data_IF_230750678514
#
_entry.id   IF_230750678514
#
_cell.length_a   1.000
_cell.length_b   1.000
_cell.length_c   1.000
_cell.angle_alpha   90.00
_cell.angle_beta   90.00
_cell.angle_gamma   90.00
#
_symmetry.space_group_name_H-M   'P 1'
#
loop_
_entity.id
_entity.type
_entity.pdbx_description
1 polymer ?
#
# COMPACT_ATOMS: atom_id res chain seq x y z
N UNK A 1 -27.65 26.00 -0.25
CA UNK A 1 -25.63 26.81 -0.96
C UNK A 1 -24.86 24.92 0.38
N UNK A 2 -25.18 24.01 -0.97
CA UNK A 2 -24.24 22.92 -0.46
C UNK A 2 -23.24 22.95 -0.97
N UNK A 3 -21.84 23.60 0.07
CA UNK A 3 -20.91 22.93 -0.61
C UNK A 3 -20.35 21.67 -1.11
N UNK A 4 -20.90 22.05 -2.25
CA UNK A 4 -19.76 20.49 -2.72
C UNK A 4 -18.35 20.35 -2.25
N UNK A 5 -17.54 19.66 -0.76
CA UNK A 5 -16.39 19.41 -0.93
C UNK A 5 -16.29 18.67 -2.15
N UNK A 6 -15.15 19.73 -2.62
CA UNK A 6 -14.08 18.71 -3.76
C UNK A 6 -13.39 18.03 -2.84
N UNK A 7 -13.50 16.48 -2.47
CA UNK A 7 -12.78 15.39 -2.20
C UNK A 7 -12.23 15.66 -3.36
N UNK A 8 -11.05 15.86 -3.34
CA UNK A 8 -9.72 15.16 -4.90
C UNK A 8 -9.69 13.64 -3.98
N UNK A 9 -10.49 12.95 -4.75
CA UNK A 9 -9.82 11.38 -3.98
C UNK A 9 -8.55 11.53 -4.99
N UNK A 10 -7.10 11.91 -4.34
CA UNK A 10 -5.74 11.27 -4.96
C UNK A 10 -6.18 9.84 -4.96
N UNK A 11 -6.85 9.21 -5.96
CA UNK A 11 -6.76 7.88 -6.17
C UNK A 11 -4.80 7.91 -6.64
N UNK A 12 -4.44 7.69 -5.31
CA UNK A 12 -2.85 7.02 -5.30
C UNK A 12 -2.92 5.85 -6.46
N UNK A 13 -3.15 5.74 -7.37
CA UNK A 13 -2.10 5.02 -8.93
C UNK A 13 -1.24 5.22 -8.51
N UNK A 14 -0.98 4.36 -7.73
CA UNK A 14 0.67 3.81 -7.54
C UNK A 14 0.65 2.96 -8.74
N UNK A 15 0.90 3.60 -9.67
CA UNK A 15 1.44 2.70 -11.02
C UNK A 15 2.46 2.07 -10.49
N UNK A 16 2.12 1.33 -10.69
CA UNK A 16 3.45 -0.55 -10.21
C UNK A 16 4.17 0.23 -11.25
N UNK A 17 5.13 1.13 -11.00
CA UNK A 17 6.36 1.78 -10.85
C UNK A 17 7.26 0.13 -11.09
N UNK A 18 7.36 -0.78 -11.43
CA UNK A 18 8.25 -2.51 -11.67
C UNK A 18 9.70 -1.64 -10.87
N UNK A 19 10.12 -3.09 -9.34
CA UNK A 19 10.41 -2.77 -8.45
C UNK A 19 11.74 -2.36 -9.19
N UNK A 20 12.24 -0.88 -8.57
CA UNK A 20 13.77 -0.99 -8.81
C UNK A 20 14.79 -1.20 -7.43
N UNK A 21 14.13 -1.97 -6.71
CA UNK A 21 15.51 -3.20 -6.59
C UNK A 21 15.64 -3.78 -7.61
N UNK A 22 16.96 -3.11 -7.57
CA UNK A 22 17.97 -4.09 -8.31
C UNK A 22 18.18 -5.32 -7.81
N UNK A 23 16.90 -5.91 -8.53
CA UNK A 23 17.07 -7.61 -8.86
C UNK A 23 19.09 -7.66 -9.24
N UNK A 24 19.45 -8.48 -8.27
CA UNK A 24 21.23 -8.78 -8.74
C UNK A 24 21.43 -9.72 -9.39
N UNK A 25 20.14 -9.43 -10.52
CA UNK A 25 20.40 -10.69 -11.46
C UNK A 25 22.06 -10.30 -12.55
N UNK A 26 22.72 -11.37 -11.87
CA UNK A 26 23.49 -11.74 -11.97
C UNK A 26 23.04 -13.82 -12.30
N UNK A 27 23.39 -14.56 -13.14
CA UNK A 27 23.42 -15.98 -13.02
C UNK A 27 24.32 -16.46 -11.70
N UNK A 28 23.83 -16.09 -11.12
CA UNK A 28 24.34 -16.79 -9.65
C UNK A 28 23.44 -17.31 -8.93
N UNK A 29 23.59 -18.68 -8.77
CA UNK A 29 23.10 -19.86 -8.52
C UNK A 29 22.17 -18.72 -6.55
N UNK A 30 20.15 -19.49 -7.13
CA UNK A 30 19.67 -19.14 -6.19
C UNK A 30 19.73 -19.44 -4.84
N UNK A 31 20.73 -18.71 -3.84
CA UNK A 31 20.96 -19.13 -2.16
C UNK A 31 19.66 -18.47 -1.64
N UNK A 32 18.83 -19.23 -1.43
CA UNK A 32 17.32 -19.16 -0.83
C UNK A 32 18.70 -18.48 0.63
N UNK A 33 18.07 -17.44 1.37
CA UNK A 33 18.05 -16.70 1.86
C UNK A 33 17.06 -16.04 3.12
N UNK A 34 17.36 -15.74 4.04
CA UNK A 34 15.80 -15.09 5.25
C UNK A 34 15.74 -13.93 4.29
N UNK A 35 16.86 -12.27 3.80
CA UNK A 35 16.53 -11.76 3.53
C UNK A 35 15.57 -11.64 1.90
N UNK A 36 16.20 -12.73 1.48
CA UNK A 36 15.20 -13.41 -0.25
C UNK A 36 13.78 -13.44 0.46
N UNK A 37 13.33 -14.36 1.31
CA UNK A 37 12.38 -15.39 1.68
C UNK A 37 11.07 -13.80 1.66
N UNK A 38 12.31 -12.78 3.10
CA UNK A 38 11.04 -11.70 2.79
C UNK A 38 11.06 -10.78 2.23
N UNK A 39 11.63 -10.67 1.45
CA UNK A 39 11.34 -10.00 0.16
C UNK A 39 10.22 -10.19 -0.48
N UNK A 40 10.18 -11.54 -0.85
CA UNK A 40 8.99 -12.36 -1.96
C UNK A 40 7.88 -12.24 -0.49
N UNK A 41 7.77 -12.34 0.77
CA UNK A 41 6.67 -12.62 1.75
C UNK A 41 6.24 -11.11 1.63
N UNK A 42 6.83 -9.86 1.81
CA UNK A 42 6.59 -8.79 1.38
C UNK A 42 6.43 -8.15 -0.18
N UNK A 43 6.49 -8.48 -1.21
CA UNK A 43 5.94 -8.37 -2.59
C UNK A 43 4.56 -8.88 -2.50
N UNK A 44 4.03 -10.21 -1.93
CA UNK A 44 2.67 -10.59 -1.76
C UNK A 44 1.90 -9.66 -1.23
N UNK A 45 2.67 -9.31 -0.15
CA UNK A 45 1.37 -8.68 0.78
C UNK A 45 1.49 -6.92 -0.24
N UNK A 46 2.37 -6.72 -0.74
CA UNK A 46 1.84 -5.19 -2.00
C UNK A 46 1.27 -5.65 -2.37
N UNK A 47 1.32 -6.92 -3.36
CA UNK A 47 0.82 -7.29 -4.76
C UNK A 47 -0.80 -7.13 -4.21
N UNK A 48 -1.00 -7.75 -2.88
CA UNK A 48 -2.43 -8.00 -3.14
C UNK A 48 -3.10 -6.28 -2.50
N UNK A 49 -2.39 -5.58 -2.18
CA UNK A 49 -2.56 -4.13 -1.45
C UNK A 49 -2.74 -3.23 -3.25
N UNK A 50 -1.87 -3.69 -3.86
CA UNK A 50 -2.07 -2.63 -5.14
C UNK A 50 -3.14 -3.74 -6.08
N UNK A 51 -3.56 -4.68 -6.21
CA UNK A 51 -4.64 -5.16 -7.20
C UNK A 51 -5.91 -5.88 -6.51
N UNK A 52 -5.85 -5.97 -5.20
CA UNK A 52 -7.13 -6.22 -4.61
C UNK A 52 -7.21 -5.52 -3.00
N UNK A 53 -6.93 -4.24 -2.67
CA UNK A 53 -6.73 -3.41 -1.85
C UNK A 53 -8.13 -3.99 -0.42
N UNK A 54 -8.94 -4.53 -1.09
CA UNK A 54 -10.10 -4.89 0.07
C UNK A 54 -9.89 -6.49 0.85
N UNK A 55 -9.25 -7.02 0.12
CA UNK A 55 -8.94 -8.04 0.34
C UNK A 55 -7.56 -7.86 1.49
N UNK A 56 -7.71 -8.44 2.02
CA UNK A 56 -6.43 -8.30 3.73
C UNK A 56 -6.11 -9.43 3.89
N UNK A 57 -6.55 -10.61 3.34
CA UNK A 57 -5.56 -11.99 3.81
C UNK A 57 -4.33 -12.06 3.49
N UNK A 58 -3.68 -12.24 2.76
CA UNK A 58 -2.20 -12.45 2.29
C UNK A 58 -1.48 -10.83 3.48
N UNK A 59 -1.83 -9.85 2.96
CA UNK A 59 -1.68 -8.89 3.98
C UNK A 59 -1.38 -9.70 5.63
N UNK A 60 -2.27 -9.82 6.38
CA UNK A 60 -2.41 -10.41 7.59
C UNK A 60 -1.84 -11.75 7.67
N UNK A 61 -1.50 -12.51 6.61
CA UNK A 61 -0.63 -13.98 7.11
C UNK A 61 0.62 -13.29 7.11
N UNK A 62 1.06 -12.56 6.21
CA UNK A 62 2.69 -12.19 5.73
C UNK A 62 2.95 -11.42 7.04
N UNK A 63 2.18 -10.29 7.47
CA UNK A 63 2.82 -9.97 9.18
C UNK A 63 2.77 -10.88 10.22
N UNK A 64 1.75 -12.00 10.15
CA UNK A 64 1.76 -13.06 11.33
C UNK A 64 3.15 -13.64 11.03
N UNK A 65 3.32 -14.21 9.96
CA UNK A 65 4.38 -14.79 9.57
C UNK A 65 5.90 -13.84 10.09
N UNK A 66 6.06 -12.76 9.41
CA UNK A 66 7.10 -12.23 9.88
C UNK A 66 7.25 -11.85 11.15
N UNK A 67 6.41 -11.85 12.16
CA UNK A 67 6.08 -11.84 13.39
C UNK A 67 6.78 -12.72 14.27
N UNK A 68 5.85 -14.05 13.97
CA UNK A 68 6.89 -15.57 14.12
C UNK A 68 8.22 -15.50 14.15
N UNK A 69 8.57 -15.22 12.55
CA UNK A 69 10.23 -14.70 12.14
C UNK A 69 11.31 -14.34 13.18
N UNK A 70 10.55 -12.91 13.59
CA UNK A 70 11.14 -12.05 14.51
C UNK A 70 11.29 -12.20 16.04
N UNK A 71 10.50 -13.28 16.60
CA UNK A 71 10.52 -14.09 17.74
C UNK A 71 11.47 -15.00 17.87
N UNK A 72 11.84 -15.87 16.49
CA UNK A 72 13.05 -16.73 16.48
C UNK A 72 14.62 -16.37 16.13
N UNK A 73 14.31 -15.13 15.31
CA UNK A 73 15.36 -14.61 14.78
C UNK A 73 16.36 -13.98 15.98
N UNK A 74 16.13 -13.82 17.22
CA UNK A 74 16.79 -12.86 17.48
C UNK A 74 17.02 -11.04 17.54
N UNK A 75 17.73 -10.66 18.47
CA UNK A 75 17.67 -9.24 17.92
C UNK A 75 18.72 -8.53 16.81
N UNK A 76 19.86 -9.17 16.79
CA UNK A 76 20.91 -8.65 15.68
C UNK A 76 20.60 -9.14 14.61
N UNK A 77 20.22 -10.64 14.10
CA UNK A 77 19.66 -10.93 12.85
C UNK A 77 18.69 -10.38 12.37
N UNK A 78 17.45 -9.78 13.31
CA UNK A 78 16.13 -9.06 12.98
C UNK A 78 16.81 -8.06 12.52
N UNK A 79 17.75 -7.22 13.18
CA UNK A 79 17.93 -5.72 12.92
C UNK A 79 18.24 -5.47 11.27
N UNK A 80 18.96 -6.79 10.89
CA UNK A 80 19.10 -6.75 9.46
C UNK A 80 18.53 -6.77 8.63
N UNK A 81 17.00 -7.19 9.10
CA UNK A 81 15.92 -7.67 7.62
C UNK A 81 14.74 -6.58 8.12
N UNK A 82 14.82 -6.19 9.32
CA UNK A 82 13.50 -5.51 9.81
C UNK A 82 13.15 -4.28 8.89
N UNK A 83 13.91 -3.39 7.92
CA UNK A 83 13.99 -2.89 6.88
C UNK A 83 13.78 -2.94 5.93
N UNK A 84 12.99 -4.07 5.42
CA UNK A 84 12.34 -4.99 4.36
C UNK A 84 10.89 -4.78 4.50
N UNK A 85 10.09 -4.86 6.12
CA UNK A 85 8.99 -5.20 6.39
C UNK A 85 8.07 -3.72 6.82
N UNK A 86 8.81 -2.79 7.36
CA UNK A 86 8.80 -1.53 8.19
C UNK A 86 8.02 -1.08 6.87
N UNK A 87 8.81 -0.69 5.29
CA UNK A 87 7.38 0.28 4.52
C UNK A 87 5.81 -0.51 4.53
N UNK A 88 6.13 -1.93 4.67
CA UNK A 88 4.56 -2.59 4.66
C UNK A 88 3.55 -2.49 5.76
N UNK A 89 4.53 -2.82 6.78
CA UNK A 89 3.53 -2.31 8.38
C UNK A 89 3.63 -0.71 8.21
N UNK A 90 4.29 0.37 8.70
CA UNK A 90 4.13 1.80 8.33
C UNK A 90 2.85 1.73 7.17
N UNK A 91 2.64 1.68 6.11
CA UNK A 91 1.42 1.75 5.07
C UNK A 91 0.28 1.79 6.26
N UNK A 92 0.58 0.44 6.42
CA UNK A 92 -0.94 -0.17 6.77
C UNK A 92 -1.21 0.46 8.07
N UNK A 93 -0.25 0.68 8.84
CA UNK A 93 -1.33 2.06 10.04
C UNK A 93 -1.09 3.28 9.45
N UNK A 94 -0.88 3.64 8.47
CA UNK A 94 -1.65 5.16 8.20
C UNK A 94 -2.15 4.98 7.18
N UNK A 95 -2.98 3.95 7.01
CA UNK A 95 -3.84 3.52 5.57
C UNK A 95 -5.08 4.83 6.18
N UNK A 96 -5.35 5.83 4.82
CA UNK A 96 -6.44 6.45 4.52
C UNK A 96 -7.10 6.23 3.95
N UNK A 97 -7.60 4.73 3.60
CA UNK A 97 -8.66 4.13 2.98
C UNK A 97 -10.02 4.60 3.65
N UNK A 98 -11.12 4.96 2.57
CA UNK A 98 -12.53 4.77 3.49
C UNK A 98 -13.10 3.78 4.10
N UNK A 99 -12.39 2.88 4.12
CA UNK A 99 -13.12 1.17 4.73
C UNK A 99 -11.70 0.97 5.35
N UNK A 100 -11.08 1.31 6.15
CA UNK A 100 -9.76 0.47 6.47
C UNK A 100 -9.83 -0.88 7.41
N UNK A 101 -9.40 -2.01 7.25
CA UNK A 101 -10.06 -3.27 7.97
C UNK A 101 -9.69 -3.09 9.63
N UNK A 102 -9.95 -2.77 10.39
CA UNK A 102 -9.42 -2.68 12.21
C UNK A 102 -8.76 -3.81 12.39
N UNK A 103 -8.96 -5.26 12.31
CA UNK A 103 -8.19 -6.22 12.91
C UNK A 103 -6.65 -6.30 12.06
N UNK A 104 -6.46 -5.43 11.01
CA UNK A 104 -5.51 -6.00 10.07
C UNK A 104 -4.74 -4.60 11.05
N UNK A 105 -5.15 -3.49 10.92
CA UNK A 105 -4.62 -2.27 12.08
C UNK A 105 -4.20 -2.68 13.31
N UNK A 106 -4.86 -3.62 13.65
CA UNK A 106 -4.82 -4.02 15.28
C UNK A 106 -3.23 -4.76 15.30
N UNK A 107 -3.21 -5.72 14.24
CA UNK A 107 -2.27 -6.50 14.30
C UNK A 107 -1.25 -5.71 13.55
N UNK A 108 -1.30 -5.27 12.52
CA UNK A 108 0.12 -3.83 12.34
C UNK A 108 0.46 -3.62 13.22
N UNK A 109 -0.16 -2.82 14.66
CA UNK A 109 0.66 -2.24 15.54
C UNK A 109 1.13 -3.32 16.40
N UNK A 110 0.62 -4.28 16.66
CA UNK A 110 0.87 -5.40 17.52
C UNK A 110 2.94 -6.18 17.08
N UNK A 111 2.40 -6.28 15.46
CA UNK A 111 3.67 -6.70 15.26
C UNK A 111 4.65 -5.64 15.46
N UNK A 112 4.24 -4.32 14.86
CA UNK A 112 5.20 -3.53 15.04
C UNK A 112 6.10 -3.38 16.90
N UNK A 113 5.03 -3.35 17.83
CA UNK A 113 5.64 -3.23 19.07
C UNK A 113 6.32 -4.52 19.52
N UNK A 114 6.04 -5.78 19.10
CA UNK A 114 6.84 -7.14 18.82
C UNK A 114 8.14 -6.91 18.43
N UNK A 115 8.08 -5.88 17.30
CA UNK A 115 9.64 -5.68 16.47
C UNK A 115 10.17 -4.91 17.30
N UNK A 116 9.76 -3.75 18.05
CA UNK A 116 10.26 -2.57 19.27
C UNK A 116 10.78 -3.38 20.22
N UNK A 117 10.49 -4.31 20.72
CA UNK A 117 11.05 -5.37 21.99
C UNK A 117 11.58 -6.17 21.67
N UNK A 118 11.76 -6.73 20.45
CA UNK A 118 12.67 -7.69 19.90
C UNK A 118 13.85 -6.80 19.81
N UNK A 119 13.66 -5.98 19.44
CA UNK A 119 15.15 -5.08 18.19
C UNK A 119 15.71 -3.82 19.19
N UNK A 120 14.46 -3.65 20.22
CA UNK A 120 15.21 -2.48 21.37
C UNK A 120 14.87 -1.13 20.75
N UNK A 121 14.34 -0.39 21.52
CA UNK A 121 13.72 1.11 21.40
C UNK A 121 14.69 2.06 20.08
N UNK A 122 15.74 1.97 20.47
CA UNK A 122 17.20 2.82 20.12
C UNK A 122 17.42 2.33 18.54
N UNK A 123 17.20 1.19 18.43
CA UNK A 123 17.38 0.56 16.65
C UNK A 123 16.19 0.47 16.35
N UNK A 124 15.37 0.05 16.96
CA UNK A 124 13.63 0.05 15.81
C UNK A 124 13.78 1.41 15.63
N UNK A 125 14.18 2.42 16.63
CA UNK A 125 13.39 4.21 16.09
C UNK A 125 14.24 4.74 14.62
N UNK A 126 15.58 4.47 14.48
CA UNK A 126 16.34 4.46 13.88
C UNK A 126 16.26 3.80 12.49
N UNK A 127 15.90 2.84 12.31
CA UNK A 127 14.96 1.67 11.30
C UNK A 127 14.07 1.98 10.53
N UNK A 128 12.95 2.56 11.63
CA UNK A 128 11.78 3.55 11.51
C UNK A 128 11.90 4.82 10.65
N UNK A 129 12.48 5.73 11.18
CA UNK A 129 12.71 6.81 10.96
C UNK A 129 13.12 6.74 9.59
N UNK A 130 14.12 5.89 9.20
CA UNK A 130 15.14 5.84 8.10
C UNK A 130 13.95 5.40 6.89
N UNK A 131 13.06 4.22 6.87
CA UNK A 131 11.82 3.80 6.59
C UNK A 131 11.55 5.22 6.01
N UNK A 132 10.90 5.69 7.13
CA UNK A 132 9.73 7.30 6.67
C UNK A 132 10.81 7.99 6.03
N UNK A 133 12.05 8.70 5.94
CA UNK A 133 12.49 9.10 5.00
C UNK A 133 12.68 8.96 3.54
N UNK A 134 12.89 7.21 3.53
CA UNK A 134 12.90 7.01 2.29
C UNK A 134 11.52 6.92 1.10
N UNK A 135 10.44 6.97 2.10
CA UNK A 135 9.17 6.99 1.65
C UNK A 135 8.91 8.46 1.25
N UNK A 136 9.03 9.12 2.48
CA UNK A 136 9.22 10.78 1.62
C UNK A 136 9.86 11.03 0.78
N UNK A 137 11.52 11.10 0.55
CA UNK A 137 12.05 10.86 -0.61
C UNK A 137 11.22 10.24 -2.06
N UNK A 138 10.89 9.40 -1.87
CA UNK A 138 10.19 8.36 -2.96
C UNK A 138 8.84 9.47 -3.31
N UNK A 139 8.17 9.65 -2.87
CA UNK A 139 6.93 10.44 -2.87
C UNK A 139 7.45 11.64 -3.32
N UNK A 140 8.49 12.81 -3.13
CA UNK A 140 8.98 14.19 -3.63
C UNK A 140 9.27 13.86 -4.84
N UNK A 141 10.38 13.02 -5.12
CA UNK A 141 10.42 12.75 -6.14
C UNK A 141 9.62 12.00 -7.37
N UNK A 142 8.81 11.75 -6.91
CA UNK A 142 7.91 11.03 -8.21
C UNK A 142 6.97 12.58 -8.37
N UNK A 143 6.25 13.02 -7.40
CA UNK A 143 5.89 14.63 -8.05
C UNK A 143 7.09 15.61 -8.95
N UNK A 144 8.02 15.89 -8.30
CA UNK A 144 9.12 16.56 -9.31
C UNK A 144 9.41 16.00 -10.07
N UNK A 145 9.34 14.56 -10.44
CA UNK A 145 8.83 13.67 -11.59
C UNK A 145 8.41 14.20 -12.70
N UNK A 146 7.04 14.08 -12.26
CA UNK A 146 5.70 14.13 -13.07
C UNK A 146 5.82 15.70 -13.26
N UNK A 147 6.05 16.76 -12.62
CA UNK A 147 5.93 18.02 -12.61
C UNK A 147 6.94 18.55 -14.51
N UNK A 148 8.36 17.45 -13.96
CA UNK A 148 9.70 17.54 -15.15
C UNK A 148 8.93 17.08 -16.67
N UNK A 149 8.24 15.94 -16.20
CA UNK A 149 7.24 15.58 -17.57
C UNK A 149 6.49 16.12 -17.96
N UNK A 150 5.87 16.62 -17.45
CA UNK A 150 4.68 17.61 -18.16
C UNK A 150 4.91 18.72 -18.39
N UNK A 151 6.56 19.15 -18.42
CA UNK A 151 7.34 20.29 -19.26
C UNK A 151 7.84 19.73 -20.43
N UNK A 152 8.38 18.31 -20.09
CA UNK A 152 9.47 17.80 -21.14
C UNK A 152 8.28 17.03 -22.22
N UNK A 153 7.35 16.43 -21.69
CA UNK A 153 7.10 15.59 -22.65
C UNK A 153 5.01 15.55 -22.41
N UNK A 154 4.55 16.69 -23.27
CA UNK A 154 3.50 17.11 -22.78
C UNK A 154 2.30 15.90 -23.22
N UNK A 155 2.98 15.32 -24.38
CA UNK A 155 1.85 14.44 -24.74
C UNK A 155 1.41 12.98 -23.92
N UNK A 156 2.71 12.44 -23.22
CA UNK A 156 2.54 11.52 -22.09
C UNK A 156 1.56 12.08 -20.85
N UNK A 157 1.89 13.53 -20.06
CA UNK A 157 1.14 14.24 -19.71
C UNK A 157 -0.29 14.08 -19.43
N UNK A 158 -0.76 14.54 -20.97
CA UNK A 158 -2.10 14.42 -21.28
C UNK A 158 -3.01 13.47 -21.36
N UNK A 159 -2.35 12.04 -22.10
CA UNK A 159 -2.68 11.20 -21.90
C UNK A 159 -3.50 10.14 -20.73
N UNK A 160 -2.61 11.09 -19.83
CA UNK A 160 -2.48 10.46 -18.23
C UNK A 160 -3.95 11.29 -17.55
N UNK A 161 -3.62 12.45 -18.29
CA UNK A 161 -4.91 13.48 -17.66
C UNK A 161 -6.16 12.82 -18.53
N UNK A 162 -6.13 12.53 -19.60
CA UNK A 162 -7.08 11.69 -19.91
C UNK A 162 -8.13 10.40 -19.52
N UNK A 163 -7.07 9.65 -18.62
CA UNK A 163 -7.41 8.26 -18.44
C UNK A 163 -7.94 8.97 -16.84
N UNK A 164 -7.12 9.55 -16.46
CA UNK A 164 -8.26 9.98 -15.22
C UNK A 164 -9.66 10.40 -15.60
N UNK A 165 -9.74 11.37 -16.53
CA UNK A 165 -11.42 12.11 -16.76
C UNK A 165 -11.86 11.16 -17.32
N UNK A 166 -11.69 9.64 -18.19
CA UNK A 166 -12.53 8.77 -18.67
C UNK A 166 -12.71 7.77 -16.94
N UNK A 167 -11.89 7.92 -16.15
CA UNK A 167 -12.07 7.03 -14.96
C UNK A 167 -13.05 7.45 -13.97
N UNK A 168 -13.24 8.88 -13.89
CA UNK A 168 -13.74 9.95 -13.02
C UNK A 168 -15.07 9.53 -13.71
N UNK A 169 -15.28 9.78 -14.82
CA UNK A 169 -17.19 10.07 -15.41
C UNK A 169 -17.23 8.04 -15.21
N UNK A 170 -16.55 7.27 -15.34
CA UNK A 170 -16.90 5.49 -15.23
C UNK A 170 -17.70 5.69 -13.56
N UNK A 171 -16.75 6.08 -12.93
CA UNK A 171 -16.91 6.24 -11.51
C UNK A 171 -18.24 6.82 -10.85
N UNK A 172 -18.72 8.19 -11.32
CA UNK A 172 -19.87 9.12 -11.61
C UNK A 172 -20.70 7.95 -12.27
N UNK A 173 -20.92 7.49 -13.45
CA UNK A 173 -21.83 6.48 -14.01
C UNK A 173 -22.41 5.14 -12.83
N UNK A 174 -21.07 4.73 -12.58
CA UNK A 174 -21.28 3.48 -11.41
C UNK A 174 -21.75 3.73 -10.28
N UNK A 175 -21.50 5.08 -9.74
CA UNK A 175 -22.57 5.09 -8.59
C UNK A 175 -23.69 5.83 -8.98
N UNK A 176 -24.36 6.56 -9.66
CA UNK A 176 -25.27 6.31 -10.33
C UNK A 176 -26.15 5.55 -10.89
N UNK A 177 -25.94 4.12 -11.43
CA UNK A 177 -26.38 2.81 -11.56
C UNK A 177 -26.62 2.35 -10.17
N UNK A 178 -25.90 2.20 -9.03
CA UNK A 178 -26.09 1.79 -8.21
C UNK A 178 -27.08 2.22 -7.42
N UNK A 179 -27.44 3.35 -7.46
CA UNK A 179 -28.43 4.34 -6.81
C UNK A 179 -29.62 4.25 -7.47
N UNK A 180 -30.03 4.02 -8.58
CA UNK A 180 -30.95 3.59 -9.31
C UNK A 180 -31.35 2.28 -9.18
N UNK A 181 -30.46 1.29 -9.23
CA UNK A 181 -30.99 -0.06 -8.93
C UNK A 181 -31.32 0.09 -6.89
N UNK A 182 -30.73 0.43 -6.69
CA UNK A 182 -31.04 0.29 -4.99
C UNK A 182 -32.28 0.97 -4.81
N UNK A 183 -32.66 2.17 -5.75
CA UNK A 183 -34.12 2.68 -5.82
C UNK A 183 -35.06 1.57 -6.18
N UNK A 184 -35.03 0.69 -7.37
CA UNK A 184 -35.70 0.07 -8.09
C UNK A 184 -35.92 -1.37 -6.86
N UNK A 185 -34.80 -1.73 -6.36
CA UNK A 185 -35.44 -2.67 -5.39
C UNK A 185 -36.12 -2.28 -4.17
N UNK A 186 -36.31 -1.01 -3.52
CA UNK A 186 -36.73 -0.45 -2.38
C UNK A 186 -38.10 -0.27 -3.19
N UNK A 187 -38.93 -0.06 -4.09
CA UNK A 187 -39.66 -0.09 -4.72
C UNK A 187 -40.43 -1.14 -4.86
N UNK A 188 -39.79 -2.27 -5.17
CA UNK A 188 -40.35 -3.50 -5.26
C UNK A 188 -40.74 -4.23 -3.76
N UNK A 189 -40.37 -3.72 -2.65
CA UNK A 189 -40.54 -4.07 -1.22
C UNK A 189 -41.54 -3.21 -0.78
N UNK A 190 -41.76 -2.23 -1.18
CA UNK A 190 -42.96 -1.19 -0.80
C UNK A 190 -43.86 -1.69 -1.07
N UNK A 191 -44.66 -2.35 -2.31
CA UNK A 191 -45.64 -2.57 -3.42
C UNK A 191 -45.95 -4.28 -2.91
N UNK A 192 -45.25 -4.76 -2.14
CA UNK A 192 -45.00 -6.36 -1.73
C UNK A 192 -45.55 -6.65 -0.15
N UNK A 193 -46.17 -5.49 0.89
CA UNK A 193 -46.61 -5.24 1.72
C UNK A 193 -47.99 -4.70 2.17
#
# INVERSE_FOLDING_TARGET
MDVEEEEDEDEEEEDGEKEGEKEDEGPGEYRVSLPWVTRKMIHEAHYENIHNPRSVLKRSYVFKWFAAVAIDLGPELLADIIHIALPALHRELNNTRRMPDPKLKALTQEVLELLKKTVGTTVFSEKFAQAQKIRMERISSRKQKRAVEAVTRPDISYKRKQKQNIAKVAAKKRKVEKIRTMKVLKGKFSRKS
#
